data_IF_546828610966
#
_entry.id   IF_546828610966
#
_cell.length_a   1.000
_cell.length_b   1.000
_cell.length_c   1.000
_cell.angle_alpha   90.00
_cell.angle_beta   90.00
_cell.angle_gamma   90.00
#
_symmetry.space_group_name_H-M   'P 1'
#
loop_
_entity.id
_entity.type
_entity.pdbx_description
1 polymer ?
#
# COMPACT_ATOMS: atom_id res chain seq x y z
N UNK A 1 -8.74 -19.30 -19.22
CA UNK A 1 -7.70 -18.56 -18.28
C UNK A 1 -8.38 -19.23 -16.88
N UNK A 2 -7.32 -20.04 -15.89
CA UNK A 2 -8.48 -21.43 -15.38
C UNK A 2 -8.73 -20.85 -13.94
N UNK A 3 -8.56 -19.68 -13.28
CA UNK A 3 -9.95 -18.96 -12.41
C UNK A 3 -9.29 -17.68 -12.15
N UNK A 4 -10.37 -16.61 -12.42
CA UNK A 4 -10.53 -15.09 -11.83
C UNK A 4 -10.40 -15.00 -10.78
N UNK A 5 -11.14 -16.08 -9.67
CA UNK A 5 -11.18 -15.72 -8.26
C UNK A 5 -9.55 -15.78 -7.43
N UNK A 6 -8.65 -16.49 -8.96
CA UNK A 6 -7.19 -16.91 -8.03
C UNK A 6 -6.32 -15.00 -8.08
N UNK A 7 -6.74 -14.59 -9.09
CA UNK A 7 -5.96 -12.99 -9.37
C UNK A 7 -6.74 -12.46 -8.15
N UNK A 8 -8.10 -12.08 -7.95
CA UNK A 8 -8.29 -11.75 -6.77
C UNK A 8 -7.31 -11.74 -5.79
N UNK A 9 -7.46 -13.24 -4.67
CA UNK A 9 -6.93 -13.43 -3.65
C UNK A 9 -5.63 -13.26 -3.74
N UNK A 10 -5.03 -13.39 -4.89
CA UNK A 10 -3.39 -13.02 -4.56
C UNK A 10 -3.41 -11.17 -4.96
N UNK A 11 -4.43 -10.37 -5.51
CA UNK A 11 -4.49 -9.17 -5.37
C UNK A 11 -4.83 -9.15 -3.40
N UNK A 12 -5.55 -8.93 -2.96
CA UNK A 12 -5.66 -8.99 -1.64
C UNK A 12 -4.45 -9.69 -0.46
N UNK A 13 -3.73 -10.83 -0.62
CA UNK A 13 -2.86 -11.53 -0.47
C UNK A 13 -1.69 -10.14 -0.49
N UNK A 14 -0.85 -9.45 -1.67
CA UNK A 14 0.00 -9.04 -2.12
C UNK A 14 -0.40 -7.78 -1.21
N UNK A 15 -1.37 -7.46 -1.40
CA UNK A 15 -1.76 -5.53 -0.38
C UNK A 15 -1.82 -6.40 0.92
N UNK A 16 -2.13 -7.24 1.37
CA UNK A 16 -1.73 -7.61 2.80
C UNK A 16 -0.28 -7.79 3.49
N UNK A 17 0.45 -8.24 2.49
CA UNK A 17 1.77 -8.14 2.93
C UNK A 17 2.31 -6.85 2.66
N UNK A 18 1.84 -5.68 1.87
CA UNK A 18 2.54 -4.61 1.31
C UNK A 18 1.98 -3.77 2.78
N UNK A 19 1.06 -3.64 3.11
CA UNK A 19 0.19 -3.14 4.43
C UNK A 19 1.57 -3.70 5.84
N UNK A 20 1.03 -5.15 5.75
CA UNK A 20 2.31 -5.39 6.73
C UNK A 20 3.63 -4.73 7.52
N UNK A 21 4.23 -4.89 5.97
CA UNK A 21 5.18 -4.40 5.76
C UNK A 21 5.30 -2.85 6.05
N UNK A 22 4.47 -1.96 5.62
CA UNK A 22 4.19 -0.64 6.18
C UNK A 22 3.70 -0.50 7.57
N UNK A 23 3.38 -1.13 7.76
CA UNK A 23 2.99 -1.27 9.53
C UNK A 23 4.40 -1.52 9.96
N UNK A 24 4.94 -2.48 9.49
CA UNK A 24 6.56 -2.71 10.13
C UNK A 24 7.54 -1.54 10.39
N UNK A 25 7.52 -0.89 9.15
CA UNK A 25 8.26 0.53 9.06
C UNK A 25 7.62 1.67 9.66
N UNK A 26 6.47 1.98 10.06
CA UNK A 26 5.90 2.75 10.91
C UNK A 26 6.04 2.29 12.29
N UNK A 27 5.77 1.01 12.57
CA UNK A 27 6.20 0.79 14.01
C UNK A 27 7.32 0.81 14.73
N UNK A 28 8.33 0.45 13.69
CA UNK A 28 9.88 -0.19 14.11
C UNK A 28 10.73 0.59 12.88
N UNK A 29 10.95 2.08 13.01
CA UNK A 29 11.73 2.37 11.95
C UNK A 29 13.23 1.89 12.19
N UNK A 30 13.48 1.68 13.56
CA UNK A 30 14.80 1.30 13.74
C UNK A 30 15.16 0.20 13.03
N UNK A 31 14.48 -0.94 12.94
CA UNK A 31 14.69 -2.38 12.08
C UNK A 31 14.87 -2.44 10.80
N UNK A 32 14.47 -1.17 10.42
CA UNK A 32 14.66 -1.38 8.65
C UNK A 32 15.18 0.12 8.40
N UNK A 33 16.00 0.99 8.72
CA UNK A 33 16.29 2.21 8.36
C UNK A 33 16.59 2.45 6.91
N UNK A 34 17.21 1.47 6.48
CA UNK A 34 17.33 1.35 4.63
C UNK A 34 15.98 1.43 4.32
N UNK A 35 15.30 0.85 4.07
CA UNK A 35 13.86 0.95 3.57
C UNK A 35 12.92 2.06 4.51
N UNK A 36 13.02 2.29 6.00
CA UNK A 36 12.09 3.71 6.14
C UNK A 36 12.81 5.20 5.09
N UNK A 37 14.32 5.14 5.32
CA UNK A 37 15.02 6.06 4.26
C UNK A 37 14.76 6.09 2.73
N UNK A 38 14.10 4.90 2.21
CA UNK A 38 14.28 4.82 0.70
C UNK A 38 12.19 5.15 0.51
N UNK A 39 11.61 4.82 1.78
CA UNK A 39 10.01 5.46 1.51
C UNK A 39 9.58 6.84 1.66
N UNK A 40 10.61 7.34 3.06
CA UNK A 40 10.07 8.89 3.61
C UNK A 40 10.92 9.76 2.69
N UNK A 41 12.00 9.86 2.31
CA UNK A 41 13.30 9.96 1.49
C UNK A 41 14.40 10.93 2.79
N UNK A 42 13.53 10.15 4.19
CA UNK A 42 14.31 11.14 5.23
C UNK A 42 15.18 10.57 6.05
N UNK A 43 16.15 10.47 6.42
CA UNK A 43 17.63 9.93 7.66
C UNK A 43 16.67 9.88 8.74
N UNK A 44 16.89 8.33 9.40
CA UNK A 44 16.26 7.70 10.46
C UNK A 44 16.51 8.73 11.98
N UNK A 45 17.80 9.43 11.78
CA UNK A 45 17.98 10.04 12.74
C UNK A 45 17.52 11.43 12.75
N UNK A 46 16.41 12.08 11.44
CA UNK A 46 15.59 12.89 11.98
C UNK A 46 14.26 12.68 12.11
N UNK A 47 14.01 11.48 12.45
CA UNK A 47 12.45 11.07 13.37
C UNK A 47 12.75 11.13 14.48
N UNK A 48 13.77 11.13 15.27
CA UNK A 48 13.45 11.26 16.64
C UNK A 48 13.09 12.52 17.06
N UNK A 49 13.44 14.01 16.30
CA UNK A 49 13.31 14.83 16.21
C UNK A 49 11.90 15.26 15.74
N UNK A 50 11.81 15.06 14.43
CA UNK A 50 10.37 15.64 13.32
C UNK A 50 9.16 15.03 13.78
N UNK A 51 8.77 14.05 15.35
CA UNK A 51 7.39 14.07 15.85
C UNK A 51 6.63 13.36 14.57
N UNK A 52 6.84 12.66 13.37
CA UNK A 52 5.48 13.17 12.12
C UNK A 52 5.52 11.38 12.02
N UNK A 53 6.01 10.70 12.79
CA UNK A 53 6.21 9.10 12.46
C UNK A 53 5.53 8.12 13.26
N UNK A 54 5.07 8.82 14.53
CA UNK A 54 4.79 8.44 15.68
C UNK A 54 3.50 8.27 16.24
N UNK A 55 2.45 8.61 15.12
CA UNK A 55 1.36 8.46 15.51
C UNK A 55 0.80 6.83 15.63
N UNK A 56 -0.12 6.86 16.97
CA UNK A 56 -0.34 5.45 16.58
C UNK A 56 -1.61 5.05 16.04
N UNK A 57 -2.28 5.77 15.65
CA UNK A 57 -3.67 6.26 14.74
C UNK A 57 -2.66 5.82 13.36
N UNK A 58 -1.46 6.22 12.42
CA UNK A 58 -1.09 5.51 11.52
C UNK A 58 -0.89 4.05 11.49
N UNK A 59 -0.30 3.73 12.68
CA UNK A 59 -0.26 1.96 12.81
C UNK A 59 -1.19 1.11 13.00
N UNK A 60 -2.26 1.76 13.81
CA UNK A 60 -4.13 1.75 13.30
C UNK A 60 -4.50 1.45 12.48
N UNK A 61 -4.20 2.49 11.90
CA UNK A 61 -4.53 2.90 10.02
C UNK A 61 -4.34 1.62 9.26
N UNK A 62 -2.68 1.66 9.17
CA UNK A 62 -2.47 0.62 8.41
C UNK A 62 -2.72 -1.19 9.17
N UNK A 63 -2.90 -1.05 9.97
CA UNK A 63 -3.48 -2.63 10.89
C UNK A 63 -5.00 -2.67 10.47
N UNK A 64 -5.65 -1.79 10.22
CA UNK A 64 -6.96 -1.81 10.10
C UNK A 64 -7.24 -2.32 8.14
N UNK A 65 -6.24 -1.88 7.53
CA UNK A 65 -6.49 -2.48 6.11
C UNK A 65 -6.00 -3.62 6.14
N UNK A 66 -4.98 -3.76 6.60
CA UNK A 66 -4.56 -5.18 6.30
C UNK A 66 -5.75 -6.43 6.75
N UNK A 67 -5.76 -5.83 8.31
CA UNK A 67 -7.39 -6.77 8.45
C UNK A 67 -8.50 -6.70 7.16
N UNK A 68 -8.90 -5.65 7.01
CA UNK A 68 -9.73 -5.62 5.85
C UNK A 68 -9.57 -6.46 4.69
N UNK A 69 -8.24 -6.33 3.66
CA UNK A 69 -7.61 -7.09 2.67
C UNK A 69 -8.04 -8.74 3.11
N UNK A 70 -7.65 -9.39 4.31
CA UNK A 70 -7.86 -10.55 4.49
C UNK A 70 -9.07 -11.02 5.15
N UNK A 71 -10.18 -9.88 5.72
CA UNK A 71 -11.57 -10.27 5.59
C UNK A 71 -12.00 -10.45 4.23
N UNK A 72 -11.46 -9.54 2.94
CA UNK A 72 -12.03 -9.36 1.71
C UNK A 72 -11.87 -10.72 0.94
N UNK A 73 -10.25 -11.74 1.21
CA UNK A 73 -10.28 -12.78 0.65
C UNK A 73 -10.77 -13.97 1.28
N UNK A 74 -11.85 -13.84 2.56
CA UNK A 74 -12.43 -15.02 2.51
C UNK A 74 -13.73 -14.93 1.48
N UNK A 75 -14.20 -13.84 1.06
CA UNK A 75 -15.11 -13.89 -0.23
C UNK A 75 -14.64 -12.72 -1.40
N UNK A 76 -13.87 -13.44 -1.92
CA UNK A 76 -13.32 -12.26 -3.42
C UNK A 76 -14.20 -11.60 -4.33
N UNK A 77 -15.24 -12.35 -4.80
CA UNK A 77 -16.27 -12.28 -5.48
C UNK A 77 -17.10 -11.21 -4.68
N UNK A 78 -17.82 -11.47 -4.07
CA UNK A 78 -18.57 -10.57 -3.35
C UNK A 78 -17.93 -9.43 -2.50
N UNK A 79 -16.82 -8.81 -2.01
CA UNK A 79 -16.62 -8.37 -1.74
C UNK A 79 -15.06 -7.13 -3.20
N UNK A 80 -15.18 -7.69 -3.87
CA UNK A 80 -13.92 -7.12 -4.73
C UNK A 80 -14.60 -5.40 -4.82
N UNK A 81 -15.34 -4.44 -4.47
CA UNK A 81 -15.24 -3.29 -4.22
C UNK A 81 -14.48 -2.79 -3.46
N UNK A 82 -13.84 -3.70 -2.07
CA UNK A 82 -12.76 -3.82 -1.10
C UNK A 82 -11.40 -2.95 -1.62
N UNK A 83 -10.88 -3.80 -2.93
CA UNK A 83 -9.88 -3.32 -3.75
C UNK A 83 -9.81 -1.93 -3.99
N UNK A 84 -10.97 -1.85 -4.60
CA UNK A 84 -10.71 -0.23 -4.89
C UNK A 84 -11.16 0.53 -3.47
N UNK A 85 -11.58 0.13 -2.79
CA UNK A 85 -11.72 1.22 -1.43
C UNK A 85 -10.22 0.77 -0.92
N UNK A 86 -9.69 -0.03 -1.33
CA UNK A 86 -7.79 0.53 -1.39
C UNK A 86 -7.28 1.37 -2.07
N UNK A 87 -7.10 1.11 -3.30
CA UNK A 87 -6.25 1.67 -4.38
C UNK A 87 -6.77 3.32 -4.43
N UNK A 88 -8.37 3.74 -4.48
CA UNK A 88 -8.16 5.16 -4.00
C UNK A 88 -7.27 5.77 -3.38
N UNK A 89 -7.87 5.63 -1.87
CA UNK A 89 -6.91 6.81 -1.66
C UNK A 89 -5.25 6.28 -1.13
N UNK A 90 -5.00 4.94 -1.80
CA UNK A 90 -3.45 4.95 -2.04
C UNK A 90 -2.64 5.89 -3.47
N UNK A 91 -3.59 6.03 -4.38
CA UNK A 91 -3.07 6.69 -5.19
C UNK A 91 -3.95 7.97 -5.10
N UNK A 92 -4.44 8.72 -4.11
CA UNK A 92 -4.61 10.07 -3.74
C UNK A 92 -3.78 10.53 -3.16
N UNK A 93 -2.99 9.74 -1.54
CA UNK A 93 -1.76 9.47 -1.01
C UNK A 93 -0.96 10.41 -1.85
N UNK A 94 -0.59 9.59 -2.65
CA UNK A 94 1.02 9.83 -3.56
C UNK A 94 0.67 10.75 -4.71
N UNK A 95 -0.63 10.99 -4.61
CA UNK A 95 -0.66 12.06 -5.89
C UNK A 95 -0.38 13.67 -5.19
N UNK A 96 -1.06 13.43 -3.73
CA UNK A 96 -0.99 14.66 -2.84
C UNK A 96 0.08 14.76 -2.14
N UNK A 97 0.85 13.70 -1.91
CA UNK A 97 2.56 13.50 -1.83
C UNK A 97 3.48 14.36 -3.14
N UNK A 98 3.09 14.09 -4.16
CA UNK A 98 3.96 14.66 -4.63
C UNK A 98 3.70 15.89 -5.51
N UNK A 99 2.45 16.27 -5.29
CA UNK A 99 2.35 17.61 -5.10
C UNK A 99 3.07 18.59 -4.47
N UNK A 100 2.84 18.02 -3.13
CA UNK A 100 3.07 18.83 -2.05
C UNK A 100 4.55 19.06 -1.97
N UNK A 101 5.26 17.94 -2.30
CA UNK A 101 7.04 17.99 -2.24
C UNK A 101 7.45 18.68 -3.42
N UNK A 102 6.90 19.32 -4.42
CA UNK A 102 7.34 19.91 -6.13
C UNK A 102 7.76 18.89 -6.67
N UNK A 103 6.92 18.63 -8.17
CA UNK A 103 7.75 17.55 -8.87
C UNK A 103 9.20 16.89 -9.24
N UNK A 104 10.12 18.25 -8.26
CA UNK A 104 11.53 18.31 -9.24
C UNK A 104 12.19 17.23 -7.76
N UNK A 105 11.98 16.83 -6.82
CA UNK A 105 13.29 16.32 -5.95
C UNK A 105 12.82 14.10 -5.96
N UNK A 106 12.06 13.88 -6.65
CA UNK A 106 11.45 12.65 -6.45
C UNK A 106 12.82 11.84 -6.26
N UNK A 107 13.50 11.74 -5.44
CA UNK A 107 14.65 10.64 -5.02
C UNK A 107 13.58 9.76 -4.19
N UNK A 108 12.72 9.62 -4.19
CA UNK A 108 11.79 8.17 -3.52
C UNK A 108 12.05 7.27 -4.39
N UNK A 109 13.28 6.39 -3.77
CA UNK A 109 13.54 5.20 -4.26
C UNK A 109 12.49 4.35 -5.33
N UNK A 110 13.24 4.41 -6.48
CA UNK A 110 12.26 4.34 -7.99
C UNK A 110 11.31 2.71 -7.60
N UNK A 111 12.30 2.09 -7.19
CA UNK A 111 11.57 0.67 -6.86
C UNK A 111 10.21 0.96 -6.00
N UNK A 112 10.74 1.58 -4.81
CA UNK A 112 8.91 1.53 -4.23
C UNK A 112 8.01 1.65 -4.71
N UNK A 113 7.93 2.78 -5.34
CA UNK A 113 7.07 3.42 -6.59
C UNK A 113 6.73 2.92 -7.32
N UNK A 114 7.58 1.97 -7.81
CA UNK A 114 7.32 1.26 -9.06
C UNK A 114 6.05 0.01 -8.67
N UNK A 115 6.43 -0.69 -7.61
CA UNK A 115 6.38 -1.68 -6.51
C UNK A 115 4.71 -1.25 -6.32
N UNK A 116 4.32 -0.25 -5.90
CA UNK A 116 3.53 0.48 -5.91
C UNK A 116 2.05 0.55 -7.28
N UNK A 117 3.13 0.85 -7.98
CA UNK A 117 2.24 1.64 -9.38
C UNK A 117 2.06 -0.47 -9.96
N UNK A 118 3.04 -1.02 -9.86
CA UNK A 118 2.77 -2.30 -10.49
C UNK A 118 1.31 -3.55 -9.40
N UNK A 119 1.45 -2.67 -8.19
CA UNK A 119 0.37 -3.76 -7.03
C UNK A 119 -1.20 -2.82 -7.53
N UNK A 120 -0.96 -1.66 -7.98
CA UNK A 120 -2.36 -1.27 -8.38
C UNK A 120 -2.68 -1.64 -10.00
N UNK A 121 -1.82 -1.73 -10.77
CA UNK A 121 -2.31 -1.94 -12.32
C UNK A 121 -2.54 -3.75 -11.47
N UNK A 122 -2.15 -4.64 -10.78
CA UNK A 122 -2.42 -5.58 -10.70
C UNK A 122 -3.86 -5.76 -10.13
N UNK A 123 -3.99 -5.07 -9.39
CA UNK A 123 -5.67 -5.02 -8.43
C UNK A 123 -6.55 -4.80 -9.55
N UNK A 124 -6.29 -3.22 -10.32
CA UNK A 124 -7.08 -3.01 -11.66
C UNK A 124 -7.33 -4.27 -12.49
N UNK A 125 -6.51 -5.04 -13.05
CA UNK A 125 -6.60 -6.43 -13.78
C UNK A 125 -7.30 -6.78 -13.31
N UNK A 126 -7.27 -7.17 -11.84
CA UNK A 126 -7.88 -8.49 -11.48
C UNK A 126 -9.62 -7.83 -11.31
N UNK A 127 -9.86 -6.90 -10.89
CA UNK A 127 -11.03 -6.31 -11.30
C UNK A 127 -11.61 -6.34 -12.19
N UNK A 128 -11.36 -5.92 -13.14
CA UNK A 128 -12.07 -5.75 -14.54
C UNK A 128 -11.65 -6.91 -15.56
N UNK A 129 -11.06 -8.20 -15.35
CA UNK A 129 -10.56 -9.60 -15.41
C UNK A 129 -12.07 -10.31 -15.09
N UNK A 130 -12.22 -9.95 -13.60
CA UNK A 130 -13.65 -10.34 -13.66
C UNK A 130 -14.85 -9.95 -13.18
N UNK A 131 -14.63 -8.61 -13.67
CA UNK A 131 -16.37 -8.23 -14.26
C UNK A 131 -16.87 -8.37 -15.35
N UNK A 132 -15.65 -8.65 -16.43
CA UNK A 132 -16.17 -8.80 -17.85
C UNK A 132 -17.01 -10.51 -18.06
N UNK A 133 -16.42 -11.53 -16.87
CA UNK A 133 -16.79 -12.58 -16.71
C UNK A 133 -18.63 -12.77 -16.09
N UNK A 134 -19.17 -11.86 -15.87
CA UNK A 134 -20.88 -11.71 -15.89
C UNK A 134 -21.67 -11.43 -17.31
#
# INVERSE_FOLDING_TARGET
MKNPIQWLRLSYWIGAILDAKAALIVILPKLVPQLYSAITGQPVLDVASSGIFFRPFDALMVFAWTCLLLWADRKPLERKGVLLLTIVPVLSGILTLRISRGLYNANLSGVFTLLLIAYTLLCIFSYFINSSNK
#
